data_IF_777828835750
#
_entry.id   IF_777828835750
#
_cell.length_a   1.000
_cell.length_b   1.000
_cell.length_c   1.000
_cell.angle_alpha   90.00
_cell.angle_beta   90.00
_cell.angle_gamma   90.00
#
_symmetry.space_group_name_H-M   'P 1'
#
loop_
_entity.id
_entity.type
_entity.pdbx_description
1 polymer ?
#
# COMPACT_ATOMS: atom_id res chain seq x y z
N UNK A 1 -23.61 0.27 -5.06
CA UNK A 1 -24.31 -0.56 -3.56
C UNK A 1 -22.72 -1.14 -3.23
N UNK A 2 -22.58 -0.98 -1.97
CA UNK A 2 -21.83 -1.73 -1.46
C UNK A 2 -21.49 -3.50 -2.18
N UNK A 3 -20.18 -3.49 -2.50
CA UNK A 3 -19.92 -5.06 -2.96
C UNK A 3 -19.75 -5.94 -1.97
N UNK A 4 -20.35 -7.16 -1.34
CA UNK A 4 -20.32 -7.78 -0.40
C UNK A 4 -20.74 -7.50 1.04
N UNK A 5 -20.05 -8.36 1.89
CA UNK A 5 -20.49 -7.99 3.36
C UNK A 5 -18.86 -7.65 3.62
N UNK A 6 -18.05 -8.45 3.42
CA UNK A 6 -16.61 -8.73 3.75
C UNK A 6 -15.79 -8.15 3.25
N UNK A 7 -14.53 -7.57 3.69
CA UNK A 7 -13.60 -7.21 3.14
C UNK A 7 -12.82 -8.11 2.06
N UNK A 8 -12.25 -7.66 0.76
CA UNK A 8 -11.63 -8.27 -1.04
C UNK A 8 -10.10 -8.58 -0.09
N UNK A 9 -9.82 -7.72 0.81
CA UNK A 9 -8.26 -8.02 1.23
C UNK A 9 -7.85 -7.26 2.35
N UNK A 10 -7.88 -8.61 3.31
CA UNK A 10 -7.52 -7.68 4.83
C UNK A 10 -6.17 -8.57 5.73
N UNK A 11 -5.50 -8.10 6.86
CA UNK A 11 -4.39 -8.77 7.33
C UNK A 11 -4.74 -9.03 9.05
N UNK A 12 -6.26 -9.31 9.01
CA UNK A 12 -6.72 -9.55 10.40
C UNK A 12 -5.61 -9.16 11.76
N UNK A 13 -5.22 -8.22 11.26
CA UNK A 13 -4.14 -7.32 12.72
C UNK A 13 -4.00 -5.99 11.83
N UNK A 14 -3.93 -5.14 12.93
CA UNK A 14 -3.53 -3.80 12.36
C UNK A 14 -4.84 -3.27 10.89
N UNK A 15 -3.93 -1.78 10.31
CA UNK A 15 -4.94 -1.69 9.53
C UNK A 15 -4.01 -1.58 8.10
N UNK A 16 -5.14 -2.27 7.55
CA UNK A 16 -5.25 -2.64 5.61
C UNK A 16 -5.87 -1.07 5.50
N UNK A 17 -5.02 -0.40 4.28
CA UNK A 17 -6.23 0.70 3.91
C UNK A 17 -5.36 1.50 2.61
N UNK A 18 -6.19 2.37 2.44
CA UNK A 18 -6.15 3.28 1.21
C UNK A 18 -5.65 2.50 -0.36
N UNK A 19 -6.68 1.77 -0.79
CA UNK A 19 -6.32 0.86 -1.99
C UNK A 19 -6.02 1.88 -3.08
N UNK A 20 -4.92 2.05 -3.87
CA UNK A 20 -4.89 2.61 -5.07
C UNK A 20 -4.76 1.40 -6.06
N UNK A 21 -5.87 1.72 -7.04
CA UNK A 21 -5.65 0.50 -7.57
C UNK A 21 -5.37 1.16 -9.05
N UNK A 22 -4.80 0.34 -9.76
CA UNK A 22 -4.21 0.61 -11.28
C UNK A 22 -4.27 -0.95 -12.39
N UNK A 23 -4.48 -0.41 -13.53
CA UNK A 23 -4.23 -2.01 -14.49
C UNK A 23 -2.57 -1.76 -14.71
N UNK A 24 -1.94 -3.01 -14.83
CA UNK A 24 -0.72 -3.28 -15.29
C UNK A 24 -0.83 -4.36 -16.60
N UNK A 25 -1.05 -3.69 -17.99
CA UNK A 25 -1.29 -5.19 -19.08
C UNK A 25 -2.70 -5.91 -18.28
N UNK A 26 -3.06 -7.18 -18.09
CA UNK A 26 -3.55 -7.88 -17.94
C UNK A 26 -3.75 -7.84 -16.57
N UNK A 27 -3.66 -7.66 -15.95
CA UNK A 27 -2.82 -7.52 -14.24
C UNK A 27 -3.61 -5.85 -13.20
N UNK A 28 -4.44 -6.37 -12.38
CA UNK A 28 -4.63 -5.22 -11.47
C UNK A 28 -3.83 -5.23 -10.43
N UNK A 29 -3.01 -4.12 -9.82
CA UNK A 29 -2.28 -3.68 -9.28
C UNK A 29 -2.81 -3.08 -7.75
N UNK A 30 -3.09 -3.34 -6.91
CA UNK A 30 -3.69 -2.14 -5.58
C UNK A 30 -2.06 -2.48 -4.86
N UNK A 31 -1.81 -0.92 -5.12
CA UNK A 31 -1.07 -0.14 -3.86
C UNK A 31 -1.82 0.10 -2.49
N UNK A 32 -1.49 -0.68 -1.29
CA UNK A 32 -1.89 -0.20 -0.25
C UNK A 32 -1.46 -0.18 0.77
N UNK A 33 -1.73 0.83 1.83
CA UNK A 33 -0.41 0.55 3.65
C UNK A 33 -1.20 -0.57 4.61
N UNK A 34 0.20 -0.86 5.35
CA UNK A 34 -0.24 -1.95 6.21
C UNK A 34 0.07 -0.82 7.75
N UNK A 35 -0.38 -0.88 8.40
CA UNK A 35 0.05 -0.24 9.66
C UNK A 35 0.07 -1.19 11.15
N UNK A 36 0.76 -2.03 11.84
CA UNK A 36 0.85 -2.58 13.20
C UNK A 36 0.36 -4.04 13.05
N UNK A 37 0.40 -4.83 12.41
CA UNK A 37 0.38 -5.81 12.02
C UNK A 37 2.12 -6.20 11.92
N UNK A 38 2.85 -5.48 11.09
CA UNK A 38 3.98 -5.16 11.28
C UNK A 38 4.50 -4.02 12.14
N UNK A 39 5.53 -4.03 12.74
CA UNK A 39 6.42 -2.33 13.54
C UNK A 39 5.95 -1.29 12.20
N UNK A 40 5.67 -0.12 12.56
CA UNK A 40 5.53 0.94 11.92
C UNK A 40 4.15 1.12 10.86
N UNK A 41 4.07 1.94 9.55
CA UNK A 41 3.80 1.38 8.72
C UNK A 41 4.57 2.24 7.39
N UNK A 42 3.45 1.04 6.37
CA UNK A 42 4.71 0.90 5.21
C UNK A 42 3.39 0.74 3.76
N UNK A 43 4.06 0.74 2.50
CA UNK A 43 3.11 0.68 1.72
C UNK A 43 3.45 -0.67 0.65
N UNK A 44 2.93 -1.24 0.50
CA UNK A 44 3.38 -2.31 -0.60
C UNK A 44 2.30 -2.66 -1.80
N UNK A 45 2.00 -3.97 -2.25
CA UNK A 45 1.28 -3.95 -3.20
C UNK A 45 0.56 -5.60 -3.19
N UNK A 46 -0.68 -5.80 -3.76
CA UNK A 46 -1.33 -7.06 -4.44
C UNK A 46 -1.75 -6.81 -5.28
N UNK A 47 -1.95 -8.39 -6.31
CA UNK A 47 -2.42 -8.30 -7.91
C UNK A 47 -3.52 -9.58 -7.96
N UNK A 48 -4.40 -9.13 -8.59
CA UNK A 48 -5.58 -9.49 -8.76
C UNK A 48 -5.83 -10.05 -10.17
N UNK A 49 -6.82 -10.68 -10.96
CA UNK A 49 -7.32 -10.71 -11.96
C UNK A 49 -8.59 -10.62 -12.20
N UNK A 50 -9.41 -10.10 -11.35
CA UNK A 50 -10.59 -10.40 -10.69
C UNK A 50 -11.44 -9.35 -10.21
N UNK A 51 -10.27 -8.31 -9.05
CA UNK A 51 -10.95 -7.35 -8.32
C UNK A 51 -11.62 -8.04 -6.94
N UNK A 52 -11.45 -9.25 -6.90
CA UNK A 52 -12.29 -10.09 -6.26
C UNK A 52 -11.10 -10.65 -4.87
N UNK A 53 -10.28 -11.39 -5.58
CA UNK A 53 -9.26 -12.46 -5.14
C UNK A 53 -7.96 -11.85 -5.30
N UNK A 54 -6.91 -10.99 -4.28
CA UNK A 54 -5.86 -10.54 -4.07
C UNK A 54 -4.71 -11.79 -4.02
N UNK A 55 -3.60 -11.48 -4.42
CA UNK A 55 -2.57 -12.22 -3.83
C UNK A 55 -1.41 -11.25 -3.48
N UNK A 56 -1.14 -11.58 -2.24
CA UNK A 56 -0.27 -10.32 -1.70
C UNK A 56 1.07 -10.23 -2.10
N UNK A 57 1.90 -9.63 -2.68
CA UNK A 57 3.25 -9.63 -2.74
C UNK A 57 3.72 -10.12 -1.39
N UNK A 58 4.77 -11.31 -1.35
CA UNK A 58 5.85 -11.83 -0.57
C UNK A 58 7.13 -11.54 -0.43
N UNK A 59 7.70 -10.55 -1.06
CA UNK A 59 8.71 -9.57 -1.22
C UNK A 59 8.84 -8.62 0.05
N UNK A 60 10.00 -7.96 -0.18
CA UNK A 60 10.14 -6.46 0.78
C UNK A 60 8.78 -5.34 0.54
N UNK A 61 8.54 -5.39 1.30
CA UNK A 61 7.78 -3.75 1.57
C UNK A 61 8.10 -2.59 0.39
N UNK A 62 6.99 -2.17 -0.74
CA UNK A 62 8.20 -1.05 -1.27
C UNK A 62 8.34 0.32 -0.60
N UNK A 63 8.04 0.80 0.51
CA UNK A 63 8.14 2.26 1.08
C UNK A 63 8.07 1.59 2.36
N UNK A 64 9.19 1.73 3.93
CA UNK A 64 8.56 2.23 4.86
C UNK A 64 10.06 3.33 5.34
N UNK A 65 9.94 3.06 6.57
CA UNK A 65 10.18 4.15 7.18
C UNK A 65 11.88 3.98 7.29
N UNK A 66 13.20 4.91 6.63
CA UNK A 66 14.35 5.27 6.30
C UNK A 66 15.08 6.24 7.21
N UNK A 67 14.03 7.42 6.97
CA UNK A 67 14.85 8.64 6.88
C UNK A 67 14.46 9.55 7.97
N UNK A 68 15.03 10.89 8.49
CA UNK A 68 14.55 11.01 9.48
C UNK A 68 13.25 11.95 9.04
N UNK A 69 12.61 12.26 8.54
CA UNK A 69 11.16 13.35 8.01
C UNK A 69 10.01 11.78 7.60
N UNK A 70 10.56 10.47 8.21
CA UNK A 70 9.30 9.41 8.02
C UNK A 70 9.70 8.61 8.98
N UNK A 71 10.51 8.96 9.82
CA UNK A 71 11.24 8.08 11.18
C UNK A 71 10.09 7.16 11.73
N UNK A 72 8.77 7.47 11.98
CA UNK A 72 7.26 7.07 12.12
C UNK A 72 6.68 6.27 11.37
N UNK A 73 6.53 6.98 10.11
CA UNK A 73 5.53 6.67 9.39
C UNK A 73 5.86 7.09 8.01
N UNK A 74 5.95 5.68 6.95
CA UNK A 74 5.99 6.41 5.49
C UNK A 74 5.32 5.22 4.56
N UNK A 75 3.83 5.91 4.40
CA UNK A 75 2.88 5.15 4.08
C UNK A 75 1.54 5.46 3.33
N UNK A 76 0.73 5.45 2.63
CA UNK A 76 -0.57 5.65 1.92
C UNK A 76 0.03 5.66 0.81
N UNK A 77 -0.55 5.49 -0.72
CA UNK A 77 0.26 5.18 -1.93
C UNK A 77 -0.57 5.94 -2.80
N UNK A 78 0.31 6.75 -3.98
CA UNK A 78 -0.55 7.12 -5.15
C UNK A 78 0.75 7.28 -6.28
N UNK A 79 0.28 6.72 -7.29
CA UNK A 79 2.03 5.83 -7.96
C UNK A 79 1.71 6.45 -9.29
N UNK A 80 2.75 7.20 -10.07
CA UNK A 80 2.14 7.47 -11.12
C UNK A 80 3.57 6.78 -12.43
N UNK A 81 3.07 6.20 -13.39
CA UNK A 81 4.89 6.27 -14.07
C UNK A 81 4.46 7.33 -15.32
N UNK A 82 5.45 8.06 -15.72
CA UNK A 82 5.66 8.91 -16.44
C UNK A 82 7.21 8.80 -17.20
N UNK A 83 7.30 8.88 -18.77
CA UNK A 83 8.47 8.82 -19.36
C UNK A 83 9.29 7.68 -19.17
N UNK A 84 8.86 6.57 -18.84
CA UNK A 84 10.10 5.46 -17.92
C UNK A 84 10.30 5.95 -16.57
N UNK A 85 9.65 6.49 -15.92
CA UNK A 85 10.20 7.11 -14.76
C UNK A 85 8.84 6.36 -13.32
N UNK A 86 9.10 5.72 -12.95
CA UNK A 86 7.98 5.62 -11.37
C UNK A 86 8.03 6.58 -10.17
N UNK A 87 7.39 6.86 -9.94
CA UNK A 87 7.28 7.97 -8.49
C UNK A 87 5.96 7.74 -7.84
N UNK A 88 6.57 7.17 -6.88
CA UNK A 88 5.69 6.74 -5.96
C UNK A 88 5.65 7.72 -4.40
N UNK A 89 4.25 8.55 -4.33
CA UNK A 89 3.96 9.08 -3.64
C UNK A 89 3.06 8.91 -2.35
N UNK A 90 3.88 9.26 -1.21
CA UNK A 90 3.67 8.88 0.14
C UNK A 90 3.30 9.62 1.27
N UNK A 91 2.78 9.48 2.31
CA UNK A 91 2.53 10.65 3.33
C UNK A 91 3.65 9.99 4.60
N UNK A 92 4.47 10.77 4.59
CA UNK A 92 5.56 10.73 5.58
C UNK A 92 5.55 11.64 7.06
N UNK A 93 5.89 10.82 8.17
CA UNK A 93 5.95 11.11 9.69
C UNK A 93 6.82 10.99 10.14
N UNK A 94 7.29 11.93 10.86
CA UNK A 94 7.92 12.26 12.07
C UNK A 94 7.87 11.79 12.96
N UNK A 95 8.39 11.75 14.15
CA UNK A 95 8.45 11.59 15.83
C UNK A 95 8.56 12.75 16.44
N UNK A 96 9.07 14.17 16.08
CA UNK A 96 9.19 15.39 16.47
C UNK A 96 8.33 16.15 16.51
N UNK A 97 6.79 15.59 15.22
CA UNK A 97 5.88 16.63 15.22
C UNK A 97 4.65 16.18 15.60
N UNK A 98 4.44 15.21 15.89
CA UNK A 98 3.39 14.36 16.61
C UNK A 98 2.69 14.57 17.87
#
# INVERSE_FOLDING_TARGET
KRYGKNPVLNNHKGITGDPYIQRINDTWVMFYFGAFWKPGAFNRFAVSNDLIHWNDWKGEDLIKSSEPYDDLFAHKSFVVRHNGVVYHFYCAVNKAEQ
#
